data_IF_166569254239
#
_entry.id   IF_166569254239
#
_cell.length_a   1.000
_cell.length_b   1.000
_cell.length_c   1.000
_cell.angle_alpha   90.00
_cell.angle_beta   90.00
_cell.angle_gamma   90.00
#
_symmetry.space_group_name_H-M   'P 1'
#
loop_
_entity.id
_entity.type
_entity.pdbx_description
1 polymer ?
#
# COMPACT_ATOMS: atom_id res chain seq x y z
N UNK A 1 22.91 10.21 -38.77
CA UNK A 1 22.64 9.72 -37.43
C UNK A 1 20.95 9.47 -37.73
N UNK A 2 20.64 8.37 -37.81
CA UNK A 2 19.01 7.77 -37.53
C UNK A 2 18.07 8.06 -36.88
N UNK A 3 16.75 8.76 -36.98
CA UNK A 3 15.85 9.28 -35.91
C UNK A 3 14.89 7.60 -35.30
N UNK A 4 15.21 7.05 -34.38
CA UNK A 4 15.01 5.94 -33.76
C UNK A 4 14.04 6.56 -32.39
N UNK A 5 13.52 7.53 -32.86
CA UNK A 5 12.10 8.37 -31.94
C UNK A 5 10.76 7.58 -32.22
N UNK A 6 10.62 7.26 -33.42
CA UNK A 6 9.32 6.24 -33.78
C UNK A 6 9.49 5.10 -33.54
N UNK A 7 10.52 4.35 -33.39
CA UNK A 7 10.69 3.11 -33.27
C UNK A 7 11.00 2.71 -31.40
N UNK A 8 11.32 3.76 -30.76
CA UNK A 8 11.37 3.88 -29.13
C UNK A 8 9.90 3.90 -29.03
N UNK A 9 8.95 4.76 -29.74
CA UNK A 9 7.66 5.01 -29.37
C UNK A 9 6.88 3.59 -29.35
N UNK A 10 7.19 3.15 -30.58
CA UNK A 10 5.84 1.78 -30.91
C UNK A 10 6.72 0.54 -30.03
N UNK A 11 7.92 0.55 -29.88
CA UNK A 11 8.13 -0.97 -28.75
C UNK A 11 7.66 -0.56 -27.45
N UNK A 12 8.21 1.12 -26.62
CA UNK A 12 7.07 1.31 -25.67
C UNK A 12 5.63 1.10 -25.69
N UNK A 13 4.70 1.19 -26.83
CA UNK A 13 3.75 0.75 -27.28
C UNK A 13 3.24 -0.82 -26.94
N UNK A 14 4.37 -0.91 -27.53
CA UNK A 14 4.32 -3.29 -27.85
C UNK A 14 4.43 -3.52 -26.60
N UNK A 15 5.89 -3.32 -25.90
CA UNK A 15 6.18 -3.44 -24.39
C UNK A 15 5.16 -3.79 -23.45
N UNK A 16 3.79 -2.26 -23.51
CA UNK A 16 3.62 -1.82 -22.42
C UNK A 16 4.28 -1.25 -21.44
N UNK A 17 5.14 -0.24 -21.72
CA UNK A 17 6.46 -0.11 -20.85
C UNK A 17 6.99 1.66 -21.30
N UNK A 18 6.95 2.67 -20.40
CA UNK A 18 7.35 3.79 -20.83
C UNK A 18 8.83 3.85 -21.61
N UNK A 19 8.96 4.94 -22.53
CA UNK A 19 9.90 5.12 -23.21
C UNK A 19 11.11 5.51 -22.49
N UNK A 20 11.48 5.66 -21.54
CA UNK A 20 12.38 4.99 -20.57
C UNK A 20 13.12 4.02 -20.30
N UNK A 21 12.30 2.87 -20.39
CA UNK A 21 12.59 1.68 -20.41
C UNK A 21 13.20 0.62 -21.10
N UNK A 22 12.69 1.21 -22.50
CA UNK A 22 12.88 0.92 -23.70
C UNK A 22 14.69 0.90 -23.49
N UNK A 23 15.44 -0.09 -23.88
CA UNK A 23 16.91 -0.03 -24.38
C UNK A 23 16.76 -0.34 -26.05
N UNK A 24 17.35 0.11 -26.93
CA UNK A 24 17.96 -0.26 -28.17
C UNK A 24 19.86 -0.35 -28.21
N UNK A 25 19.80 -1.64 -28.43
CA UNK A 25 21.37 -1.76 -29.21
C UNK A 25 21.80 -0.42 -30.37
N UNK A 26 22.80 -0.25 -30.02
CA UNK A 26 23.39 0.75 -30.65
C UNK A 26 24.16 0.03 -31.38
N UNK A 27 24.94 -1.00 -31.58
CA UNK A 27 25.27 -1.60 -32.73
C UNK A 27 24.26 -1.63 -34.13
N UNK A 28 23.44 -2.21 -33.77
CA UNK A 28 22.23 -2.72 -34.55
C UNK A 28 21.33 -1.33 -35.17
N UNK A 29 21.75 -0.25 -35.45
CA UNK A 29 20.98 1.41 -35.30
C UNK A 29 20.27 1.22 -37.17
N UNK A 30 20.84 0.51 -37.62
CA UNK A 30 20.33 0.48 -39.30
C UNK A 30 18.93 -0.41 -39.00
N UNK A 31 19.57 -1.68 -39.16
CA UNK A 31 18.22 -2.95 -38.48
C UNK A 31 17.14 -2.35 -38.15
N UNK A 32 17.88 -1.75 -36.65
CA UNK A 32 16.13 -1.11 -36.02
C UNK A 32 15.42 0.06 -36.69
N UNK A 33 16.46 0.64 -37.55
CA UNK A 33 15.56 2.14 -38.43
C UNK A 33 14.55 1.78 -39.46
N UNK A 34 15.09 0.36 -39.67
CA UNK A 34 13.83 -0.32 -41.25
C UNK A 34 13.10 -0.56 -40.54
N UNK A 35 12.64 -0.84 -39.14
CA UNK A 35 11.79 -1.62 -38.58
C UNK A 35 10.36 -0.58 -38.41
N UNK A 36 9.81 -0.17 -39.50
CA UNK A 36 8.47 0.58 -39.36
C UNK A 36 6.93 0.22 -38.61
N UNK A 37 6.41 -1.17 -38.49
CA UNK A 37 5.70 -1.97 -38.70
C UNK A 37 5.75 -2.68 -36.70
N UNK A 38 4.28 -2.62 -35.84
CA UNK A 38 4.26 -3.11 -34.65
C UNK A 38 4.35 -4.93 -34.46
N UNK A 39 4.57 -5.59 -36.07
CA UNK A 39 5.05 -6.51 -36.18
C UNK A 39 6.63 -7.21 -36.05
N UNK A 40 7.60 -5.64 -36.93
CA UNK A 40 9.03 -6.24 -36.87
C UNK A 40 9.33 -6.03 -35.60
N UNK A 41 8.63 -4.55 -34.77
CA UNK A 41 9.20 -4.06 -33.77
C UNK A 41 9.38 -5.59 -32.37
N UNK A 42 7.84 -6.13 -32.66
CA UNK A 42 7.98 -7.76 -31.89
C UNK A 42 8.93 -8.59 -31.72
N UNK A 43 9.42 -8.55 -33.85
CA UNK A 43 10.52 -9.61 -33.93
C UNK A 43 11.94 -9.27 -33.26
N UNK A 44 12.21 -8.00 -33.42
CA UNK A 44 13.05 -6.97 -33.11
C UNK A 44 13.34 -7.70 -31.27
N UNK A 45 12.30 -7.24 -30.78
CA UNK A 45 12.12 -7.68 -29.05
C UNK A 45 12.61 -9.07 -29.21
N UNK A 46 12.13 -9.96 -29.80
CA UNK A 46 12.11 -11.82 -29.37
C UNK A 46 13.81 -11.67 -30.31
N UNK A 47 14.13 -11.00 -30.72
CA UNK A 47 15.87 -11.24 -31.36
C UNK A 47 16.45 -10.71 -30.11
N UNK A 48 16.15 -9.56 -29.41
CA UNK A 48 17.01 -8.84 -27.75
C UNK A 48 17.48 -7.56 -28.38
N UNK A 49 17.28 -7.27 -29.41
CA UNK A 49 17.87 -5.87 -30.17
C UNK A 49 17.07 -4.96 -29.15
N UNK A 50 16.05 -5.16 -28.83
CA UNK A 50 15.06 -4.16 -28.23
C UNK A 50 14.96 -4.85 -26.69
N UNK A 51 15.40 -4.30 -25.96
CA UNK A 51 15.08 -5.06 -24.25
C UNK A 51 14.28 -4.07 -23.56
N UNK A 52 13.51 -4.54 -22.57
CA UNK A 52 12.68 -3.82 -21.36
C UNK A 52 13.49 -4.01 -20.21
N UNK A 53 14.19 -2.67 -20.09
CA UNK A 53 15.38 -2.24 -18.95
C UNK A 53 14.28 -2.69 -17.43
N UNK A 54 14.59 -3.37 -16.59
CA UNK A 54 14.30 -3.55 -15.27
C UNK A 54 13.66 -2.50 -14.64
N UNK A 55 12.84 -2.08 -13.73
CA UNK A 55 12.58 -1.22 -12.98
C UNK A 55 13.61 -0.75 -11.99
N UNK A 56 14.15 0.54 -11.92
CA UNK A 56 14.62 1.38 -10.85
C UNK A 56 14.48 0.38 -9.41
N UNK A 57 15.35 -0.23 -8.75
CA UNK A 57 14.92 -0.72 -7.55
C UNK A 57 15.19 0.44 -6.50
N UNK A 58 13.85 0.42 -5.57
CA UNK A 58 13.49 1.59 -4.25
C UNK A 58 13.36 0.37 -3.03
N UNK A 59 14.90 -0.09 -2.91
CA UNK A 59 14.81 -0.23 -1.57
C UNK A 59 13.54 -0.07 -0.25
N UNK A 60 12.78 -0.94 0.40
CA UNK A 60 12.14 -0.38 1.66
C UNK A 60 12.83 -0.83 3.02
N UNK A 61 13.87 -0.88 2.96
CA UNK A 61 15.02 -1.41 4.22
C UNK A 61 15.02 -0.74 5.25
N UNK A 62 15.60 0.22 4.78
CA UNK A 62 15.50 1.43 5.78
C UNK A 62 13.95 1.90 6.75
N UNK A 63 12.93 1.94 5.45
CA UNK A 63 11.43 2.34 6.44
C UNK A 63 11.36 0.79 7.14
N UNK A 64 11.60 -0.12 7.06
CA UNK A 64 11.14 -1.83 7.97
C UNK A 64 11.95 -1.51 8.81
N UNK A 65 13.28 -0.94 8.73
CA UNK A 65 13.70 -0.98 10.27
C UNK A 65 13.12 0.05 10.74
N UNK A 66 12.68 1.49 10.16
CA UNK A 66 12.26 2.23 11.21
C UNK A 66 10.95 2.04 11.98
N UNK A 67 10.47 1.09 11.14
CA UNK A 67 8.70 0.71 11.64
C UNK A 67 9.22 -0.50 12.69
N UNK A 68 9.97 -1.31 12.50
CA UNK A 68 10.20 -2.23 13.44
C UNK A 68 10.59 -0.90 14.93
N UNK A 69 11.42 -0.27 14.74
CA UNK A 69 12.14 0.61 15.91
C UNK A 69 11.02 1.45 16.43
N UNK A 70 9.71 1.63 15.73
CA UNK A 70 8.71 2.97 15.81
C UNK A 70 7.86 1.80 17.05
N UNK A 71 8.04 0.41 16.49
CA UNK A 71 6.61 -0.76 17.35
C UNK A 71 7.30 -0.70 18.63
N UNK A 72 8.42 -1.07 18.41
CA UNK A 72 9.58 -0.27 20.03
C UNK A 72 9.16 0.89 20.77
N UNK A 73 8.54 1.65 20.72
CA UNK A 73 7.68 2.96 21.17
C UNK A 73 9.59 3.90 20.54
N UNK A 74 10.11 3.54 19.92
CA UNK A 74 11.70 4.53 19.64
C UNK A 74 10.70 5.74 18.28
N UNK A 75 11.58 6.87 18.60
CA UNK A 75 11.19 8.05 17.81
C UNK A 75 9.03 8.63 17.39
N UNK A 76 8.70 8.07 18.56
CA UNK A 76 7.47 8.50 18.82
C UNK A 76 7.02 10.16 20.19
N UNK A 77 8.24 10.47 20.44
CA UNK A 77 8.33 11.19 21.73
C UNK A 77 7.66 12.51 21.24
N UNK A 78 7.04 13.46 21.87
CA UNK A 78 6.54 14.41 21.77
C UNK A 78 6.66 15.56 20.52
N UNK A 79 8.19 15.83 20.11
CA UNK A 79 8.31 16.68 19.32
C UNK A 79 8.56 15.80 17.70
N UNK A 80 8.37 14.64 17.80
CA UNK A 80 8.01 13.91 16.49
C UNK A 80 6.89 14.21 16.39
N UNK A 81 5.64 14.56 17.08
CA UNK A 81 4.12 14.19 17.00
C UNK A 81 3.66 15.73 15.95
N UNK A 82 3.11 15.59 15.14
CA UNK A 82 2.05 16.41 14.54
C UNK A 82 0.57 16.02 14.12
N UNK A 83 0.17 17.46 14.25
CA UNK A 83 -1.12 16.96 14.57
C UNK A 83 -2.24 17.02 15.67
N UNK A 84 -2.99 17.07 15.99
CA UNK A 84 -3.67 16.63 17.08
C UNK A 84 -3.69 15.67 17.65
N UNK A 85 -4.23 15.58 19.21
CA UNK A 85 -4.27 14.65 19.64
C UNK A 85 -5.40 13.41 18.90
N UNK A 86 -7.19 14.23 18.62
CA UNK A 86 -7.30 13.37 17.74
C UNK A 86 -7.67 13.15 16.25
N UNK A 87 -6.23 14.00 16.11
CA UNK A 87 -6.13 13.68 14.52
C UNK A 87 -5.07 12.10 14.04
N UNK A 88 -4.47 12.20 14.99
CA UNK A 88 -3.59 10.67 15.25
C UNK A 88 -4.31 9.63 15.89
N UNK A 89 -5.40 9.76 16.73
CA UNK A 89 -5.95 8.67 17.19
C UNK A 89 -7.65 9.35 17.51
N UNK A 90 -8.39 9.19 16.39
CA UNK A 90 -9.52 9.51 16.77
C UNK A 90 -10.57 9.14 17.76
N UNK A 91 -10.89 9.40 18.62
CA UNK A 91 -11.94 9.83 19.65
C UNK A 91 -13.15 8.55 19.35
N UNK A 92 -13.77 9.10 18.39
CA UNK A 92 -14.88 7.98 17.94
C UNK A 92 -14.43 6.45 17.66
N UNK A 93 -13.38 6.38 17.09
CA UNK A 93 -12.91 4.94 16.66
C UNK A 93 -12.21 4.37 18.01
N UNK A 94 -11.85 4.82 18.57
CA UNK A 94 -11.34 4.19 20.59
C UNK A 94 -13.20 4.07 20.76
N UNK A 95 -13.54 4.75 20.91
CA UNK A 95 -14.81 4.16 21.18
C UNK A 95 -15.44 3.13 20.60
N UNK A 96 -15.65 3.51 19.69
CA UNK A 96 -15.89 1.84 18.95
C UNK A 96 -15.70 0.95 19.54
N UNK A 97 -13.81 0.57 19.33
CA UNK A 97 -13.59 -0.19 19.61
C UNK A 97 -13.51 -0.90 21.13
N UNK A 98 -13.40 0.02 21.88
CA UNK A 98 -14.24 -0.13 23.80
C UNK A 98 -15.05 -0.51 23.65
N UNK A 99 -16.73 -0.10 22.72
CA UNK A 99 -17.56 -0.87 22.89
C UNK A 99 -18.08 -1.99 22.45
N UNK A 100 -17.16 -2.56 21.01
CA UNK A 100 -17.06 -4.14 20.21
C UNK A 100 -16.49 -5.07 21.08
N UNK A 101 -15.47 -4.47 22.20
CA UNK A 101 -14.79 -5.51 22.95
C UNK A 101 -15.43 -5.83 23.73
N UNK A 102 -15.86 -4.82 24.43
CA UNK A 102 -17.06 -5.22 25.74
C UNK A 102 -18.49 -5.89 25.04
N UNK A 103 -19.06 -5.62 24.61
CA UNK A 103 -20.38 -6.13 24.04
C UNK A 103 -19.82 -7.35 23.62
N UNK A 104 -18.79 -8.03 23.21
CA UNK A 104 -17.83 -9.38 22.93
C UNK A 104 -17.38 -10.28 24.07
N UNK A 105 -17.28 -9.22 25.18
CA UNK A 105 -17.31 -9.86 26.06
C UNK A 105 -18.06 -9.80 27.12
N UNK A 106 -19.32 -9.60 27.06
CA UNK A 106 -20.50 -10.00 27.52
C UNK A 106 -21.68 -11.38 27.09
N UNK A 107 -21.23 -11.24 25.28
CA UNK A 107 -21.78 -12.22 24.90
C UNK A 107 -20.96 -13.69 25.27
N UNK A 108 -19.52 -13.60 25.13
CA UNK A 108 -18.68 -14.98 25.72
C UNK A 108 -19.26 -15.22 27.04
N UNK A 109 -19.86 -14.05 28.26
CA UNK A 109 -19.71 -14.90 29.58
C UNK A 109 -21.10 -15.37 29.77
N UNK A 110 -22.05 -14.63 28.64
CA UNK A 110 -23.30 -15.41 29.10
C UNK A 110 -23.55 -16.53 28.49
N UNK A 111 -22.62 -16.69 27.16
CA UNK A 111 -22.22 -18.46 26.83
C UNK A 111 -21.64 -19.18 27.87
N UNK A 112 -20.70 -18.54 28.37
CA UNK A 112 -20.10 -19.30 29.41
C UNK A 112 -20.94 -19.93 30.79
N UNK A 113 -22.44 -19.43 30.67
CA UNK A 113 -23.04 -19.05 32.00
C UNK A 113 -22.40 -18.44 33.18
N UNK A 114 -21.71 -17.27 32.28
CA UNK A 114 -20.77 -16.21 33.96
C UNK A 114 -21.71 -15.47 34.45
N UNK A 115 -22.52 -15.70 33.79
CA UNK A 115 -23.74 -14.13 33.82
C UNK A 115 -25.02 -15.18 33.61
N UNK A 116 -25.80 -14.17 34.31
CA UNK A 116 -27.31 -14.09 34.35
C UNK A 116 -27.80 -13.49 32.66
N UNK A 117 -29.16 -13.66 32.19
CA UNK A 117 -29.99 -13.13 31.55
C UNK A 117 -29.91 -11.63 31.72
N UNK A 118 -30.68 -11.21 33.10
CA UNK A 118 -31.08 -10.21 33.45
C UNK A 118 -29.92 -9.07 34.16
N UNK A 119 -29.06 -10.06 34.45
CA UNK A 119 -27.62 -8.74 34.37
C UNK A 119 -26.71 -8.89 33.43
N UNK A 120 -26.73 -9.37 32.27
CA UNK A 120 -26.58 -9.43 30.43
C UNK A 120 -26.81 -7.82 30.42
N UNK A 121 -28.41 -7.79 30.43
CA UNK A 121 -29.54 -6.59 29.89
C UNK A 121 -28.43 -5.26 30.76
N UNK A 122 -28.68 -5.57 31.87
CA UNK A 122 -28.12 -4.45 32.58
C UNK A 122 -26.88 -3.77 32.12
N UNK A 123 -26.28 -4.70 32.77
CA UNK A 123 -24.63 -4.18 31.94
C UNK A 123 -24.51 -3.92 30.49
N UNK A 124 -25.45 -4.44 29.66
CA UNK A 124 -25.08 -3.86 28.02
C UNK A 124 -26.02 -2.54 28.44
N UNK A 125 -26.59 -2.49 28.86
CA UNK A 125 -27.12 -0.65 28.69
C UNK A 125 -26.84 0.15 29.74
N UNK A 126 -25.64 -0.73 30.41
CA UNK A 126 -24.75 0.34 31.18
C UNK A 126 -23.38 0.74 30.44
N UNK A 127 -22.98 -0.47 29.51
CA UNK A 127 -21.89 -0.28 28.39
C UNK A 127 -22.27 1.04 27.67
N UNK A 128 -23.59 1.02 27.19
CA UNK A 128 -24.39 2.12 26.45
C UNK A 128 -24.25 3.56 26.23
N UNK A 129 -24.50 3.50 28.16
CA UNK A 129 -24.51 4.80 28.79
C UNK A 129 -23.58 5.78 29.20
N UNK A 130 -22.83 4.79 29.76
CA UNK A 130 -21.26 5.24 30.44
C UNK A 130 -20.87 6.39 29.27
N UNK A 131 -20.88 6.68 28.22
CA UNK A 131 -20.14 7.34 27.68
C UNK A 131 -20.91 8.64 27.01
N UNK A 132 -22.36 8.78 27.04
CA UNK A 132 -22.65 9.93 26.26
C UNK A 132 -22.45 10.83 27.78
N UNK A 133 -22.13 10.57 28.96
CA UNK A 133 -21.74 11.57 29.98
C UNK A 133 -20.17 11.65 30.19
N UNK A 134 -19.34 11.82 29.17
CA UNK A 134 -18.04 11.70 29.00
C UNK A 134 -17.72 12.35 27.74
N UNK A 135 -18.48 13.21 26.92
CA UNK A 135 -18.64 14.29 26.04
C UNK A 135 -19.59 15.38 26.08
#
# INVERSE_FOLDING_TARGET
MANLRSQKRLASSVLGCGKRKVWLDPNEVSEISNANSRQDVRKLIKDGLIIRKPQTIHSRFRVREQLKAKRKGRHTGPGKRKGTANARMPHGVLWMRRQRVLRRLLRKYREDKKIDKHLYIYLYIYIYINYTIFY
#
